data_IF_068495691810
#
_entry.id   IF_068495691810
#
_cell.length_a   1.000
_cell.length_b   1.000
_cell.length_c   1.000
_cell.angle_alpha   90.00
_cell.angle_beta   90.00
_cell.angle_gamma   90.00
#
_symmetry.space_group_name_H-M   'P 1'
#
loop_
_entity.id
_entity.type
_entity.pdbx_description
1 polymer ?
#
# COMPACT_ATOMS: atom_id res chain seq x y z
N UNK A 1 -37.88 -44.25 -43.09
CA UNK A 1 -38.29 -44.98 -41.47
C UNK A 1 -37.48 -43.64 -39.93
N UNK A 2 -38.48 -43.39 -39.77
CA UNK A 2 -38.79 -42.13 -38.82
C UNK A 2 -38.85 -42.83 -37.09
N UNK A 3 -37.60 -42.62 -36.24
CA UNK A 3 -37.76 -42.71 -34.88
C UNK A 3 -36.68 -41.74 -34.16
N UNK A 4 -36.83 -40.55 -33.34
CA UNK A 4 -37.86 -40.34 -32.43
C UNK A 4 -37.57 -41.34 -31.17
N UNK A 5 -37.01 -40.55 -30.06
CA UNK A 5 -36.28 -39.33 -29.08
C UNK A 5 -36.77 -40.23 -27.63
N UNK A 6 -35.76 -39.33 -26.86
CA UNK A 6 -36.31 -39.19 -25.47
C UNK A 6 -34.99 -38.81 -24.78
N UNK A 7 -35.15 -37.22 -23.84
CA UNK A 7 -34.07 -36.42 -23.43
C UNK A 7 -34.37 -36.41 -22.28
N UNK A 8 -33.69 -36.43 -21.07
CA UNK A 8 -33.57 -36.37 -19.73
C UNK A 8 -33.60 -34.95 -19.47
N UNK A 9 -34.36 -34.72 -18.13
CA UNK A 9 -34.93 -33.30 -17.70
C UNK A 9 -34.41 -33.45 -16.17
N UNK A 10 -33.19 -32.17 -16.31
CA UNK A 10 -32.93 -31.82 -14.91
C UNK A 10 -33.97 -30.86 -14.32
N UNK A 11 -33.76 -30.38 -12.78
CA UNK A 11 -34.71 -29.87 -12.08
C UNK A 11 -34.28 -28.01 -12.14
N UNK A 12 -35.66 -27.66 -12.40
CA UNK A 12 -35.57 -26.45 -12.35
C UNK A 12 -35.84 -25.09 -10.65
N UNK A 13 -35.13 -24.47 -10.47
CA UNK A 13 -35.30 -23.21 -9.28
C UNK A 13 -36.70 -22.73 -9.57
N UNK A 14 -37.25 -22.49 -8.54
CA UNK A 14 -38.35 -21.28 -8.17
C UNK A 14 -37.56 -21.05 -7.01
N UNK A 15 -38.17 -19.51 -6.95
CA UNK A 15 -37.74 -18.30 -5.71
C UNK A 15 -39.12 -18.53 -4.79
N UNK A 16 -38.98 -18.91 -3.08
CA UNK A 16 -39.95 -18.98 -2.74
C UNK A 16 -40.22 -17.74 -1.87
N UNK A 17 -40.96 -16.66 -2.16
CA UNK A 17 -41.03 -15.72 -0.93
C UNK A 17 -41.15 -16.01 0.86
N UNK A 18 -40.92 -15.38 1.41
CA UNK A 18 -41.08 -15.49 3.48
C UNK A 18 -41.13 -14.13 3.44
N UNK A 19 -42.40 -13.94 3.55
CA UNK A 19 -43.50 -13.36 4.72
C UNK A 19 -43.51 -13.67 5.65
N UNK A 20 -42.95 -12.51 6.97
CA UNK A 20 -42.83 -12.42 8.35
C UNK A 20 -44.15 -12.02 8.84
N UNK A 21 -44.79 -13.46 9.52
CA UNK A 21 -45.80 -12.61 10.29
C UNK A 21 -45.99 -12.56 11.96
N UNK A 22 -46.45 -11.32 12.18
CA UNK A 22 -45.96 -10.86 13.40
C UNK A 22 -46.92 -11.15 14.60
N UNK A 23 -46.75 -12.28 15.07
CA UNK A 23 -47.53 -12.96 15.99
C UNK A 23 -47.36 -13.70 16.91
N UNK A 24 -46.33 -13.21 17.57
CA UNK A 24 -45.20 -14.05 19.10
C UNK A 24 -44.91 -12.94 20.45
N UNK A 25 -45.79 -12.10 20.41
CA UNK A 25 -45.68 -11.22 21.71
C UNK A 25 -47.22 -11.66 22.78
N UNK A 26 -46.08 -12.75 23.65
CA UNK A 26 -46.62 -12.48 25.28
C UNK A 26 -45.70 -13.65 25.95
N UNK A 27 -45.40 -13.41 27.04
CA UNK A 27 -45.20 -14.24 27.81
C UNK A 27 -43.67 -14.53 28.55
N UNK A 28 -42.74 -13.60 29.18
CA UNK A 28 -41.99 -14.11 30.31
C UNK A 28 -41.39 -12.32 30.34
N UNK A 29 -41.46 -11.44 30.97
CA UNK A 29 -41.22 -10.75 31.93
C UNK A 29 -41.22 -11.10 32.88
N UNK A 30 -39.39 -11.36 33.47
CA UNK A 30 -39.11 -11.58 35.33
C UNK A 30 -37.38 -12.16 34.75
N UNK A 31 -36.21 -11.86 34.10
CA UNK A 31 -35.48 -12.59 34.76
C UNK A 31 -33.87 -10.98 33.31
N UNK A 32 -34.65 -10.30 33.96
CA UNK A 32 -33.68 -9.43 32.76
C UNK A 32 -33.03 -7.83 33.89
N UNK A 33 -32.40 -8.25 35.18
CA UNK A 33 -31.85 -7.58 35.74
C UNK A 33 -30.80 -8.26 36.24
N UNK A 34 -29.74 -8.78 35.74
CA UNK A 34 -28.23 -9.76 36.76
C UNK A 34 -27.19 -9.67 35.05
N UNK A 35 -27.28 -9.62 33.98
CA UNK A 35 -26.74 -9.42 32.56
C UNK A 35 -25.94 -8.15 31.66
N UNK A 36 -26.39 -7.21 32.51
CA UNK A 36 -26.13 -5.91 31.43
C UNK A 36 -24.53 -5.12 32.12
N UNK A 37 -24.04 -5.65 33.05
CA UNK A 37 -22.74 -5.43 33.81
C UNK A 37 -21.72 -5.87 33.16
N UNK A 38 -21.71 -6.71 32.49
CA UNK A 38 -20.51 -7.31 32.03
C UNK A 38 -19.88 -6.97 30.89
N UNK A 39 -21.64 -6.58 30.01
CA UNK A 39 -21.19 -5.99 27.90
C UNK A 39 -20.31 -4.64 28.32
N UNK A 40 -20.19 -3.85 29.42
CA UNK A 40 -19.77 -2.50 29.03
C UNK A 40 -18.21 -2.27 29.22
N UNK A 41 -17.78 -2.78 29.77
CA UNK A 41 -16.09 -3.73 30.34
C UNK A 41 -15.39 -4.17 29.14
N UNK A 42 -16.14 -4.93 28.21
CA UNK A 42 -15.46 -5.52 27.18
C UNK A 42 -15.66 -4.89 26.10
N UNK A 43 -16.35 -3.32 25.96
CA UNK A 43 -16.08 -2.53 25.43
C UNK A 43 -14.71 -1.12 25.40
N UNK A 44 -14.54 -1.28 26.56
CA UNK A 44 -13.35 -0.40 26.97
C UNK A 44 -11.92 -1.53 26.65
N UNK A 45 -12.03 -2.05 26.22
CA UNK A 45 -9.95 -2.50 25.90
C UNK A 45 -10.03 -2.26 24.83
N UNK A 46 -11.03 -2.63 23.71
CA UNK A 46 -10.99 -2.56 22.60
C UNK A 46 -10.56 -0.84 22.19
N UNK A 47 -10.93 -0.20 22.64
CA UNK A 47 -10.63 1.36 22.62
C UNK A 47 -9.18 1.93 23.31
N UNK A 48 -8.59 0.95 23.70
CA UNK A 48 -7.13 1.66 24.10
C UNK A 48 -5.94 1.26 23.14
N UNK A 49 -6.46 0.98 21.56
CA UNK A 49 -5.59 0.98 20.61
C UNK A 49 -5.96 2.56 19.96
N UNK A 50 -6.06 3.39 20.38
CA UNK A 50 -6.57 5.14 19.84
C UNK A 50 -5.80 5.67 20.71
N UNK A 51 -4.67 5.27 21.63
CA UNK A 51 -4.12 6.56 22.48
C UNK A 51 -2.40 6.31 22.09
N UNK A 52 -2.10 5.58 20.85
CA UNK A 52 -0.79 5.69 20.33
C UNK A 52 -0.56 6.92 18.65
N UNK A 53 -2.00 7.69 18.66
CA UNK A 53 -2.05 9.20 18.39
C UNK A 53 -1.96 9.91 18.83
N UNK A 54 -0.62 9.96 19.61
CA UNK A 54 -0.44 11.46 20.31
C UNK A 54 -0.15 12.11 18.80
N UNK A 55 -0.67 13.47 19.05
CA UNK A 55 -0.90 14.23 18.39
C UNK A 55 0.64 14.76 17.53
N UNK A 56 1.31 13.83 16.84
CA UNK A 56 2.36 14.56 15.95
C UNK A 56 2.17 16.20 15.46
N UNK A 57 3.16 16.48 15.72
CA UNK A 57 3.44 18.50 15.68
C UNK A 57 3.09 18.24 14.20
N UNK A 58 1.69 19.53 13.65
CA UNK A 58 1.67 19.46 12.29
C UNK A 58 3.15 20.22 11.80
N UNK A 59 3.38 19.58 10.90
CA UNK A 59 5.09 19.97 10.10
C UNK A 59 4.69 19.68 8.22
N UNK A 60 4.37 20.43 7.91
CA UNK A 60 3.96 19.98 6.66
C UNK A 60 5.20 20.86 5.93
N UNK A 61 5.76 19.93 4.89
CA UNK A 61 6.47 20.28 3.97
C UNK A 61 6.22 20.88 2.89
N UNK A 62 5.15 21.70 2.36
CA UNK A 62 4.92 22.52 1.43
C UNK A 62 3.46 23.34 2.20
N UNK A 63 3.54 24.55 1.47
CA UNK A 63 2.33 25.45 2.06
C UNK A 63 0.57 25.26 1.09
N UNK A 64 -0.32 25.53 1.63
CA UNK A 64 -1.63 25.87 0.63
C UNK A 64 -1.54 26.42 -0.72
N UNK A 65 -0.56 26.92 -0.44
CA UNK A 65 -0.56 28.20 -1.68
C UNK A 65 0.10 27.49 -2.64
N UNK A 66 1.44 26.59 -2.37
CA UNK A 66 2.28 25.10 -3.29
C UNK A 66 1.27 24.87 -4.50
N UNK A 67 0.03 24.17 -3.37
CA UNK A 67 -1.00 23.51 -4.19
C UNK A 67 -1.62 23.52 -5.35
N UNK A 68 -1.95 25.41 -5.06
CA UNK A 68 -2.31 25.93 -6.42
C UNK A 68 -2.32 25.91 -7.80
N UNK A 69 -0.66 25.43 -7.82
CA UNK A 69 -0.08 24.74 -9.00
C UNK A 69 -0.79 23.79 -9.77
N UNK A 70 -0.82 22.46 -8.77
CA UNK A 70 -1.67 21.15 -9.53
C UNK A 70 -3.08 21.61 -10.19
N UNK A 71 -3.69 23.10 -10.01
CA UNK A 71 -5.07 23.29 -10.83
C UNK A 71 -4.49 23.90 -12.31
N UNK A 72 -3.29 25.01 -11.55
CA UNK A 72 -2.64 25.87 -12.85
C UNK A 72 -2.61 25.14 -14.09
N UNK A 73 -1.55 24.36 -13.62
CA UNK A 73 -0.41 23.67 -14.74
C UNK A 73 -1.21 22.13 -14.86
N UNK A 74 -2.00 21.65 -14.33
CA UNK A 74 -2.66 20.08 -15.08
C UNK A 74 -3.14 19.61 -16.40
N UNK A 75 -2.83 21.08 -17.24
CA UNK A 75 -3.26 21.19 -18.99
C UNK A 75 -1.58 20.26 -18.96
N UNK A 76 -0.68 21.17 -19.08
CA UNK A 76 0.24 21.52 -19.25
C UNK A 76 1.49 19.95 -18.29
N UNK A 77 1.06 19.72 -17.56
CA UNK A 77 1.87 18.58 -16.76
C UNK A 77 1.53 17.24 -17.36
N UNK A 78 0.17 17.35 -17.51
CA UNK A 78 -0.73 16.30 -18.76
C UNK A 78 -0.29 15.80 -20.05
N UNK A 79 -0.20 16.92 -20.43
CA UNK A 79 0.78 16.69 -21.50
C UNK A 79 2.39 16.51 -21.79
N UNK A 80 3.30 17.20 -20.62
CA UNK A 80 4.24 16.53 -20.41
C UNK A 80 4.38 15.06 -20.09
N UNK A 81 3.32 14.67 -19.19
CA UNK A 81 3.24 13.16 -19.09
C UNK A 81 2.99 11.94 -20.20
N UNK A 82 2.38 12.70 -21.26
CA UNK A 82 1.94 12.53 -22.84
C UNK A 82 3.25 12.15 -23.72
N UNK A 83 3.95 13.10 -23.19
CA UNK A 83 4.78 13.10 -24.75
C UNK A 83 6.16 12.30 -24.94
N UNK A 84 6.67 11.83 -26.09
CA UNK A 84 7.74 10.80 -26.80
C UNK A 84 8.63 11.53 -25.94
N UNK A 85 9.21 12.32 -26.00
CA UNK A 85 10.78 13.29 -25.84
C UNK A 85 10.01 14.29 -24.52
N UNK A 86 11.42 14.66 -23.81
CA UNK A 86 10.92 15.80 -23.14
C UNK A 86 12.12 16.95 -23.44
N UNK A 87 11.13 18.33 -23.32
CA UNK A 87 12.43 19.82 -23.00
C UNK A 87 12.58 19.80 -21.83
N UNK A 88 13.98 20.12 -21.30
CA UNK A 88 14.12 20.99 -20.18
C UNK A 88 13.08 21.54 -19.40
N UNK A 89 11.87 22.46 -20.01
CA UNK A 89 10.82 22.70 -19.43
C UNK A 89 10.11 22.05 -18.74
N UNK A 90 9.72 20.94 -19.88
CA UNK A 90 9.10 19.48 -19.31
C UNK A 90 9.85 19.20 -18.15
N UNK A 91 10.92 18.60 -18.09
CA UNK A 91 11.33 18.27 -16.98
C UNK A 91 11.54 18.48 -15.69
N UNK A 92 11.49 20.34 -15.55
CA UNK A 92 11.21 21.22 -14.72
C UNK A 92 10.11 21.29 -14.12
N UNK A 93 8.95 21.11 -15.07
CA UNK A 93 7.39 20.78 -14.77
C UNK A 93 6.85 19.76 -14.21
N UNK A 94 7.83 18.24 -14.72
CA UNK A 94 7.39 17.56 -14.09
C UNK A 94 7.78 17.43 -12.15
N UNK A 95 9.06 17.94 -11.89
CA UNK A 95 9.67 18.40 -10.84
C UNK A 95 9.08 18.78 -9.90
N UNK A 96 8.59 19.87 -10.32
CA UNK A 96 7.73 21.37 -9.98
C UNK A 96 6.59 20.14 -9.16
N UNK A 97 5.63 19.90 -10.09
CA UNK A 97 4.02 19.34 -10.14
C UNK A 97 4.39 18.17 -9.26
N UNK A 98 5.51 16.88 -9.27
CA UNK A 98 5.99 16.30 -8.12
C UNK A 98 5.84 16.10 -6.82
N UNK A 99 6.50 17.56 -6.62
CA UNK A 99 6.70 17.58 -5.49
C UNK A 99 5.61 18.20 -4.83
N UNK A 100 4.97 18.71 -5.47
CA UNK A 100 3.12 19.93 -5.21
C UNK A 100 2.42 18.49 -4.80
N UNK A 101 2.57 17.09 -5.88
CA UNK A 101 1.82 15.98 -5.80
C UNK A 101 1.87 15.76 -4.08
N UNK A 102 3.01 15.12 -3.95
CA UNK A 102 3.26 13.77 -2.77
C UNK A 102 3.05 14.88 -1.81
N UNK A 103 3.85 15.96 -1.30
CA UNK A 103 4.20 16.55 -0.54
C UNK A 103 3.11 17.55 0.04
N UNK A 104 1.63 17.68 -0.46
CA UNK A 104 0.31 17.94 -0.39
C UNK A 104 0.33 16.78 1.03
N UNK A 105 0.50 15.62 1.30
CA UNK A 105 -0.06 14.45 2.09
C UNK A 105 0.43 15.12 3.22
N UNK A 106 1.63 15.82 3.47
CA UNK A 106 1.80 16.85 4.85
C UNK A 106 1.06 17.73 5.48
N UNK A 107 -0.06 18.17 4.45
CA UNK A 107 -0.93 19.25 4.86
C UNK A 107 -2.01 18.65 5.63
N UNK A 108 -2.05 18.97 7.12
CA UNK A 108 -3.14 18.55 8.02
C UNK A 108 -4.64 18.36 7.11
N UNK A 109 -4.93 19.59 6.54
CA UNK A 109 -6.11 19.93 5.35
C UNK A 109 -6.54 18.71 4.73
N UNK A 110 -5.39 17.93 4.43
CA UNK A 110 -5.27 17.08 3.08
C UNK A 110 -5.78 15.40 4.13
N UNK A 111 -5.35 15.16 5.01
CA UNK A 111 -5.68 13.87 6.07
C UNK A 111 -6.60 13.09 5.56
N UNK A 112 -7.94 13.78 4.81
CA UNK A 112 -8.96 12.65 4.43
C UNK A 112 -8.69 12.11 3.00
N UNK A 113 -8.08 12.63 2.20
CA UNK A 113 -7.57 12.88 1.08
C UNK A 113 -6.74 11.84 0.36
N UNK A 114 -5.67 11.62 1.35
CA UNK A 114 -4.42 10.80 1.29
C UNK A 114 -4.46 9.39 0.50
N UNK A 115 -5.24 8.68 0.57
CA UNK A 115 -5.89 7.66 -0.37
C UNK A 115 -5.87 8.23 -1.48
N UNK A 116 -6.69 9.19 -1.89
CA UNK A 116 -7.40 9.92 -3.19
C UNK A 116 -6.29 10.42 -3.83
N UNK A 117 -5.19 10.50 -3.62
CA UNK A 117 -3.85 11.55 -3.63
C UNK A 117 -2.68 10.64 -3.91
N UNK A 118 -2.73 9.48 -3.51
CA UNK A 118 -1.96 7.83 -3.55
C UNK A 118 -2.26 7.42 -5.25
N UNK A 119 -3.74 6.70 -4.88
CA UNK A 119 -4.42 6.57 -6.35
C UNK A 119 -4.43 7.38 -7.49
N UNK A 120 -4.60 8.89 -7.37
CA UNK A 120 -4.19 10.28 -8.46
C UNK A 120 -3.24 9.90 -8.91
N UNK A 121 -2.10 9.38 -8.22
CA UNK A 121 -0.51 9.95 -8.91
C UNK A 121 -0.52 8.69 -9.49
N UNK A 122 -0.42 7.44 -8.68
CA UNK A 122 -0.42 6.04 -9.74
C UNK A 122 -0.96 5.60 -10.84
N UNK A 123 -2.56 6.05 -10.47
CA UNK A 123 -3.52 6.46 -12.19
C UNK A 123 -2.83 6.86 -13.26
N UNK A 124 -2.20 8.46 -12.90
CA UNK A 124 -1.62 9.55 -14.12
C UNK A 124 -0.54 8.46 -14.36
N UNK A 125 0.63 8.12 -13.26
CA UNK A 125 1.61 6.98 -13.93
C UNK A 125 1.14 6.13 -14.36
N UNK A 126 0.20 5.00 -14.37
CA UNK A 126 0.44 4.11 -15.37
C UNK A 126 -0.50 4.23 -16.60
N UNK A 127 -1.75 5.55 -16.31
CA UNK A 127 -2.86 5.90 -17.72
C UNK A 127 -1.91 6.74 -18.72
N UNK A 128 -1.40 8.15 -18.14
CA UNK A 128 -0.61 9.12 -19.16
C UNK A 128 0.49 9.20 -19.27
N UNK A 129 1.55 8.16 -18.13
CA UNK A 129 3.41 8.82 -18.15
C UNK A 129 3.54 7.53 -19.09
N UNK A 130 4.50 8.13 -20.85
CA UNK A 130 5.04 7.57 -20.95
C UNK A 130 6.65 7.45 -20.74
N UNK A 131 7.32 6.39 -21.41
CA UNK A 131 8.33 5.97 -20.63
C UNK A 131 9.61 6.77 -20.48
N UNK A 132 9.55 7.96 -21.38
CA UNK A 132 9.57 9.13 -21.34
C UNK A 132 10.41 9.87 -19.34
N UNK A 133 8.60 10.18 -19.80
CA UNK A 133 8.22 10.81 -18.64
C UNK A 133 8.75 10.23 -17.18
N UNK A 134 7.94 8.57 -17.55
CA UNK A 134 8.38 8.14 -16.09
C UNK A 134 9.55 8.10 -15.77
N UNK A 135 10.64 7.67 -16.32
CA UNK A 135 12.12 7.89 -16.30
C UNK A 135 12.33 9.02 -15.95
N UNK A 136 11.90 9.99 -15.85
CA UNK A 136 12.31 11.33 -15.08
C UNK A 136 11.63 11.58 -13.74
N UNK A 137 9.89 11.25 -13.88
CA UNK A 137 9.46 11.57 -12.59
C UNK A 137 9.51 10.63 -11.25
N UNK A 138 9.36 9.49 -11.74
CA UNK A 138 9.68 8.22 -10.50
C UNK A 138 10.82 8.40 -9.70
N UNK A 139 12.06 8.99 -10.10
CA UNK A 139 12.90 9.29 -8.75
C UNK A 139 12.64 10.60 -7.90
N UNK A 140 11.45 11.00 -8.49
CA UNK A 140 11.37 12.47 -7.63
C UNK A 140 10.17 12.09 -6.73
N UNK A 141 9.08 11.31 -7.19
CA UNK A 141 7.94 10.73 -6.47
C UNK A 141 8.65 9.68 -5.32
N UNK A 142 9.75 9.02 -5.86
CA UNK A 142 10.41 8.04 -4.46
C UNK A 142 10.78 9.22 -3.58
N UNK A 143 11.97 10.10 -4.07
CA UNK A 143 12.10 11.01 -3.26
C UNK A 143 11.68 11.74 -2.00
N UNK A 144 10.36 12.65 -2.81
CA UNK A 144 9.56 13.27 -2.11
C UNK A 144 9.09 12.28 -0.78
N UNK A 145 8.54 10.87 -0.97
CA UNK A 145 7.78 10.10 -0.87
C UNK A 145 8.75 9.70 0.44
N UNK A 146 9.69 9.14 -0.06
CA UNK A 146 10.96 9.38 1.61
C UNK A 146 10.93 10.11 1.88
N UNK A 147 10.98 11.33 1.80
CA UNK A 147 11.14 12.59 3.43
C UNK A 147 9.36 12.56 3.73
N UNK A 148 8.39 12.24 3.70
CA UNK A 148 7.12 11.90 4.28
C UNK A 148 7.56 10.54 5.24
N UNK A 149 8.65 9.99 4.83
CA UNK A 149 8.64 8.90 6.02
C UNK A 149 8.96 9.26 7.73
N UNK A 150 9.38 10.30 7.42
CA UNK A 150 10.26 10.66 8.79
C UNK A 150 9.16 12.47 9.19
N UNK A 151 9.66 12.26 10.83
CA UNK A 151 8.80 13.35 11.54
C UNK A 151 7.24 13.48 11.08
N UNK A 152 6.67 12.81 10.56
CA UNK A 152 4.81 13.10 9.63
C UNK A 152 3.76 11.92 10.52
N UNK A 153 2.87 12.48 10.66
CA UNK A 153 1.70 11.47 11.39
C UNK A 153 1.68 9.96 10.61
N UNK A 154 1.31 9.45 11.57
CA UNK A 154 1.51 7.46 10.96
C UNK A 154 0.37 7.75 9.67
N UNK A 155 -0.50 7.72 9.36
CA UNK A 155 -1.81 8.22 8.35
C UNK A 155 -0.62 8.35 6.90
N UNK A 156 -0.07 9.85 7.10
CA UNK A 156 0.57 10.18 5.83
C UNK A 156 2.23 9.39 5.85
N UNK A 157 2.99 8.80 6.75
CA UNK A 157 4.00 7.75 6.27
C UNK A 157 3.35 6.38 6.22
N UNK A 158 2.04 5.74 6.34
CA UNK A 158 1.69 4.69 5.62
C UNK A 158 1.41 4.80 4.26
N UNK A 159 0.49 5.87 3.93
CA UNK A 159 0.52 6.28 2.73
C UNK A 159 1.71 6.80 1.98
N UNK A 160 2.91 7.23 2.58
CA UNK A 160 3.71 7.19 1.20
C UNK A 160 4.37 6.44 1.00
N UNK A 161 4.90 5.40 2.35
CA UNK A 161 5.14 3.88 1.64
C UNK A 161 4.57 3.25 1.01
N UNK A 162 3.46 3.37 1.02
CA UNK A 162 2.55 2.58 0.37
C UNK A 162 2.20 2.97 -1.19
N UNK A 163 2.65 4.06 -1.42
CA UNK A 163 3.28 5.15 -2.91
C UNK A 163 4.14 4.46 -3.38
N UNK A 164 5.21 4.43 -2.28
CA UNK A 164 6.48 3.71 -2.54
C UNK A 164 6.20 2.33 -3.54
N UNK A 165 5.55 1.63 -2.98
CA UNK A 165 5.21 0.57 -3.34
C UNK A 165 4.48 -0.05 -4.09
N UNK A 166 3.55 1.38 -4.87
CA UNK A 166 2.91 1.33 -6.23
C UNK A 166 3.41 2.11 -7.42
N UNK A 167 4.95 2.22 -7.23
CA UNK A 167 5.46 3.38 -8.39
C UNK A 167 5.98 1.84 -9.64
N UNK A 168 5.81 1.88 -10.69
CA UNK A 168 5.81 1.47 -11.38
C UNK A 168 6.77 1.86 -12.59
N UNK A 169 7.43 1.07 -12.98
CA UNK A 169 8.58 1.38 -14.10
C UNK A 169 7.43 0.73 -15.39
N UNK A 170 6.66 -0.12 -15.54
CA UNK A 170 6.25 -0.36 -16.72
C UNK A 170 5.11 -0.81 -15.61
N UNK A 171 3.73 -0.22 -16.68
CA UNK A 171 2.57 -0.43 -16.06
C UNK A 171 1.88 -1.71 -16.08
N UNK A 172 0.20 -2.49 -15.98
CA UNK A 172 0.18 -3.31 -15.95
C UNK A 172 -0.39 -3.82 -17.52
N UNK A 173 -0.44 -4.89 -18.04
CA UNK A 173 -0.81 -5.33 -19.22
C UNK A 173 -2.25 -6.28 -18.99
N UNK A 174 -3.26 -5.13 -18.85
CA UNK A 174 -4.23 -6.00 -18.28
C UNK A 174 -4.71 -7.29 -19.58
N UNK A 175 -4.48 -7.02 -20.64
CA UNK A 175 -4.83 -8.01 -21.55
C UNK A 175 -4.56 -9.05 -21.82
N UNK A 176 -2.64 -9.04 -21.18
CA UNK A 176 -1.85 -10.29 -21.64
C UNK A 176 -1.97 -10.68 -20.11
N UNK A 177 -2.38 -10.09 -19.28
CA UNK A 177 -2.61 -10.62 -18.01
C UNK A 177 -1.12 -10.32 -17.23
N UNK A 178 -0.15 -9.35 -17.81
CA UNK A 178 1.28 -9.36 -17.25
C UNK A 178 1.32 -8.01 -16.21
N UNK A 179 1.54 -8.22 -15.22
CA UNK A 179 1.65 -7.34 -13.87
C UNK A 179 2.58 -6.11 -13.40
N UNK A 180 2.15 -5.29 -13.16
CA UNK A 180 3.45 -4.12 -13.41
C UNK A 180 4.56 -4.18 -12.97
N UNK A 181 5.29 -3.92 -13.57
CA UNK A 181 7.29 -3.96 -13.18
C UNK A 181 7.03 -2.71 -12.10
N UNK A 182 7.15 -3.25 -10.95
CA UNK A 182 7.48 -2.89 -9.95
C UNK A 182 9.18 -1.69 -9.79
N UNK A 183 8.90 -0.16 -9.09
CA UNK A 183 10.34 0.30 -10.02
C UNK A 183 11.39 0.27 -8.78
N UNK A 184 12.33 -0.23 -9.39
CA UNK A 184 13.85 -1.06 -7.97
C UNK A 184 14.30 0.45 -7.62
N UNK A 185 13.97 1.47 -7.79
CA UNK A 185 14.57 2.71 -7.43
C UNK A 185 14.02 3.02 -5.84
N UNK A 186 13.25 2.51 -5.56
CA UNK A 186 12.67 2.39 -4.15
C UNK A 186 13.30 1.68 -3.02
N UNK A 187 14.07 0.82 -3.81
CA UNK A 187 14.37 -0.44 -2.95
C UNK A 187 14.88 -0.16 -1.71
N UNK A 188 16.01 0.55 -1.68
CA UNK A 188 16.86 1.41 -0.66
C UNK A 188 16.52 1.72 0.35
N UNK A 189 14.86 2.61 0.12
CA UNK A 189 14.63 3.43 0.96
C UNK A 189 13.02 2.31 1.42
N UNK A 190 12.95 1.39 0.79
CA UNK A 190 12.74 0.23 1.67
C UNK A 190 13.14 -0.31 2.62
N UNK A 191 14.30 -0.82 2.53
CA UNK A 191 15.26 -1.39 3.31
C UNK A 191 15.26 -0.57 4.28
N UNK A 192 15.64 0.99 3.91
CA UNK A 192 15.75 1.42 5.25
C UNK A 192 14.41 1.71 5.98
N UNK A 193 13.14 2.18 5.37
CA UNK A 193 11.78 1.89 6.56
C UNK A 193 11.80 0.49 7.35
N UNK A 194 12.45 -0.45 6.49
CA UNK A 194 12.34 -1.98 7.42
C UNK A 194 13.89 -2.18 8.35
N UNK A 195 14.69 -1.25 8.26
CA UNK A 195 15.72 -1.33 9.07
C UNK A 195 15.68 0.09 10.22
N UNK A 196 14.91 0.70 10.09
CA UNK A 196 14.62 1.70 11.29
C UNK A 196 14.08 1.42 12.51
N UNK A 197 14.70 1.56 13.53
CA UNK A 197 14.11 0.66 14.78
C UNK A 197 12.87 1.65 15.61
N UNK A 198 12.69 2.66 15.07
CA UNK A 198 11.38 3.65 15.66
C UNK A 198 10.80 3.85 14.79
N UNK A 199 10.44 2.96 13.48
CA UNK A 199 9.71 3.07 12.32
C UNK A 199 8.39 2.21 12.78
N UNK A 200 7.18 2.76 13.12
CA UNK A 200 5.79 2.08 13.08
C UNK A 200 5.75 0.91 12.41
N UNK A 201 4.99 -0.39 13.07
CA UNK A 201 5.25 -1.48 12.44
C UNK A 201 4.14 -1.56 11.56
N UNK A 202 3.09 -0.85 11.03
CA UNK A 202 2.15 -0.97 9.94
C UNK A 202 3.58 -0.53 9.05
N UNK A 203 3.88 0.36 8.86
CA UNK A 203 4.84 0.98 7.66
C UNK A 203 5.36 -0.04 7.02
N UNK A 204 6.66 -0.57 8.38
CA UNK A 204 7.06 -1.81 8.36
C UNK A 204 6.76 -3.29 7.17
N UNK A 205 5.57 -3.52 7.48
CA UNK A 205 5.26 -4.35 7.10
C UNK A 205 4.49 -3.85 5.48
N UNK A 206 4.31 -2.71 5.33
CA UNK A 206 3.82 -2.32 3.83
C UNK A 206 5.44 -2.34 3.18
N UNK A 207 6.28 -2.03 3.69
CA UNK A 207 7.36 -1.64 2.95
C UNK A 207 8.37 -3.62 2.77
N UNK A 208 7.79 -4.56 3.58
CA UNK A 208 8.09 -5.81 3.69
C UNK A 208 7.40 -6.24 2.36
N UNK A 209 6.24 -6.16 2.35
CA UNK A 209 5.24 -6.62 0.77
C UNK A 209 5.62 -5.68 -0.41
N UNK A 210 6.34 -4.34 -0.06
CA UNK A 210 6.94 -3.98 -1.45
C UNK A 210 7.97 -4.49 -1.93
N UNK A 211 9.16 -4.78 -1.01
CA UNK A 211 10.64 -5.73 -1.29
C UNK A 211 9.87 -6.69 -2.11
N UNK A 212 8.99 -7.72 -1.08
CA UNK A 212 8.70 -8.67 -1.85
C UNK A 212 8.24 -8.67 -3.23
N UNK A 213 7.33 -7.38 -3.23
CA UNK A 213 6.76 -7.48 -4.61
C UNK A 213 7.97 -7.13 -5.99
N UNK A 214 8.98 -6.33 -5.11
CA UNK A 214 10.14 -5.85 -6.25
C UNK A 214 10.96 -7.45 -6.52
N UNK A 215 10.94 -8.53 -5.64
CA UNK A 215 11.66 -9.56 -5.88
C UNK A 215 10.95 -10.27 -6.90
N UNK A 216 9.49 -10.55 -6.37
CA UNK A 216 8.75 -11.64 -7.21
C UNK A 216 8.75 -10.67 -8.92
N UNK A 217 8.03 -9.70 -8.64
CA UNK A 217 7.45 -8.87 -10.45
C UNK A 217 8.94 -8.30 -10.60
N UNK A 218 9.86 -7.53 -10.23
CA UNK A 218 10.80 -6.58 -11.00
C UNK A 218 12.29 -7.13 -11.20
N UNK A 219 12.34 -8.35 -10.74
CA UNK A 219 13.62 -9.33 -11.21
C UNK A 219 15.03 -8.85 -11.00
N UNK A 220 15.30 -8.08 -9.75
CA UNK A 220 16.56 -7.34 -9.76
C UNK A 220 17.59 -8.42 -9.42
N UNK A 221 18.71 -7.67 -9.83
CA UNK A 221 19.78 -8.73 -9.56
C UNK A 221 20.15 -9.32 -7.92
N UNK A 222 21.10 -10.46 -8.09
CA UNK A 222 21.21 -11.21 -7.07
C UNK A 222 21.66 -10.07 -5.79
N UNK A 223 22.52 -9.24 -5.87
CA UNK A 223 23.52 -8.12 -5.04
C UNK A 223 21.83 -7.84 -4.03
N UNK A 224 21.37 -7.10 -4.85
CA UNK A 224 19.84 -5.87 -4.51
C UNK A 224 19.41 -7.13 -3.43
N UNK A 225 18.62 -8.72 -3.93
CA UNK A 225 17.65 -9.17 -3.30
C UNK A 225 18.68 -9.87 -2.06
N UNK A 226 19.82 -9.75 -2.35
CA UNK A 226 20.54 -10.52 -0.84
C UNK A 226 20.58 -9.24 -0.11
N UNK A 227 20.79 -7.95 0.04
CA UNK A 227 20.14 -6.92 0.71
C UNK A 227 19.05 -6.87 1.32
N UNK A 228 17.58 -7.31 0.64
CA UNK A 228 16.74 -7.27 0.46
C UNK A 228 16.61 -8.49 1.75
N UNK A 229 17.22 -9.99 1.58
CA UNK A 229 16.75 -11.22 2.35
C UNK A 229 17.95 -10.65 3.51
N UNK A 230 18.88 -10.04 3.88
CA UNK A 230 19.63 -9.43 4.96
C UNK A 230 18.93 -8.83 6.18
N UNK A 231 18.76 -7.46 5.48
CA UNK A 231 17.35 -6.68 6.44
C UNK A 231 16.18 -7.78 6.94
N UNK A 232 15.66 -8.42 6.28
CA UNK A 232 14.69 -9.20 6.50
C UNK A 232 14.52 -10.20 7.55
N UNK A 233 15.88 -10.68 7.27
CA UNK A 233 16.60 -12.13 8.42
C UNK A 233 16.35 -11.43 9.84
N UNK A 234 17.15 -9.72 9.41
CA UNK A 234 18.06 -9.36 10.94
C UNK A 234 16.52 -8.62 11.52
N UNK A 235 15.72 -8.45 10.92
CA UNK A 235 14.30 -7.94 11.73
C UNK A 235 13.48 -9.48 12.31
N UNK A 236 14.01 -10.82 11.69
CA UNK A 236 13.22 -11.86 12.24
C UNK A 236 13.84 -12.38 13.65
N UNK A 237 15.48 -11.82 13.66
CA UNK A 237 16.03 -11.92 14.81
C UNK A 237 15.76 -11.35 16.05
N UNK A 238 14.77 -10.05 15.79
CA UNK A 238 14.24 -8.79 16.88
C UNK A 238 12.97 -9.75 17.43
N UNK A 239 13.78 -9.61 19.10
CA UNK A 239 12.73 -10.63 20.23
C UNK A 239 11.33 -9.50 20.26
N UNK A 240 10.13 -10.25 20.84
CA UNK A 240 8.85 -9.45 20.74
C UNK A 240 8.46 -8.69 19.25
N UNK A 241 8.36 -9.37 18.28
CA UNK A 241 7.67 -8.83 16.90
C UNK A 241 6.60 -9.20 17.03
N UNK A 242 5.60 -8.49 16.46
CA UNK A 242 3.77 -8.71 16.45
C UNK A 242 4.20 -10.38 15.46
N UNK A 243 3.50 -10.75 15.79
CA UNK A 243 3.14 -12.50 14.78
C UNK A 243 2.80 -11.99 13.26
N UNK A 244 1.97 -10.79 12.85
CA UNK A 244 2.12 -10.76 11.92
C UNK A 244 2.78 -9.83 11.01
N UNK A 245 3.82 -9.37 11.77
CA UNK A 245 5.01 -8.64 11.34
C UNK A 245 6.06 -9.48 10.82
N UNK A 246 6.24 -10.89 12.17
CA UNK A 246 7.02 -11.67 11.39
C UNK A 246 6.40 -12.86 10.07
N UNK A 247 5.09 -13.01 10.54
CA UNK A 247 4.35 -13.91 8.86
C UNK A 247 4.82 -13.05 7.71
N UNK A 248 4.68 -11.71 8.00
CA UNK A 248 4.75 -11.22 6.61
C UNK A 248 6.05 -11.07 5.91
N UNK A 249 7.48 -10.73 7.14
CA UNK A 249 8.66 -11.13 6.84
C UNK A 249 9.30 -12.22 6.47
N UNK A 250 8.54 -13.87 6.77
CA UNK A 250 8.75 -14.93 6.23
C UNK A 250 8.30 -15.42 4.55
N UNK A 251 7.08 -14.29 4.47
CA UNK A 251 6.40 -14.71 3.10
C UNK A 251 7.59 -13.61 2.18
N UNK A 252 8.17 -12.54 2.90
CA UNK A 252 8.38 -11.70 1.91
C UNK A 252 10.01 -12.41 1.76
N UNK A 253 10.45 -13.16 2.71
CA UNK A 253 11.92 -13.08 2.61
C UNK A 253 11.87 -14.59 1.44
N UNK A 254 10.97 -15.46 1.20
CA UNK A 254 10.71 -16.06 0.39
C UNK A 254 10.65 -16.34 -1.04
N UNK A 255 10.19 -14.59 -1.38
CA UNK A 255 10.82 -14.59 -2.79
C UNK A 255 11.92 -13.98 -3.60
N UNK A 256 12.75 -13.74 -2.12
CA UNK A 256 14.28 -13.10 -2.43
C UNK A 256 14.82 -14.55 -3.09
N UNK A 257 14.78 -15.33 -3.57
CA UNK A 257 15.10 -16.32 -3.63
C UNK A 257 16.87 -17.14 -3.24
N UNK A 258 17.30 -16.04 -2.27
CA UNK A 258 18.68 -16.20 -1.44
C UNK A 258 18.86 -17.26 -0.99
N UNK A 259 19.65 -18.02 -0.87
CA UNK A 259 19.87 -19.21 0.21
C UNK A 259 21.02 -19.15 0.95
N UNK A 260 21.81 -18.42 0.45
CA UNK A 260 23.00 -18.07 1.20
C UNK A 260 23.38 -16.39 1.10
N UNK A 261 23.93 -15.74 2.63
CA UNK A 261 24.05 -15.34 2.95
C UNK A 261 25.56 -14.34 2.37
N UNK A 262 26.21 -12.99 2.85
CA UNK A 262 27.38 -12.40 2.36
C UNK A 262 28.60 -13.46 2.19
N UNK A 263 28.02 -14.63 3.26
CA UNK A 263 29.72 -15.20 4.00
C UNK A 263 29.50 -16.66 3.33
N UNK A 264 28.15 -16.75 2.49
CA UNK A 264 28.24 -18.20 2.03
C UNK A 264 27.66 -19.31 3.25
N UNK A 265 26.82 -18.91 4.51
CA UNK A 265 26.23 -19.56 4.87
C UNK A 265 25.17 -19.40 4.61
N UNK A 266 23.98 -20.71 4.70
CA UNK A 266 22.85 -20.57 4.46
C UNK A 266 21.85 -19.58 5.68
N UNK A 267 21.13 -18.87 5.50
CA UNK A 267 20.22 -18.48 6.55
C UNK A 267 19.48 -19.43 7.41
N UNK A 268 19.76 -19.68 8.72
CA UNK A 268 19.31 -20.65 9.56
C UNK A 268 18.51 -19.35 10.61
N UNK A 269 16.91 -19.33 10.46
CA UNK A 269 15.98 -18.45 11.55
C UNK A 269 15.44 -19.67 12.65
N UNK A 270 16.41 -20.01 13.71
CA UNK A 270 15.89 -20.32 14.90
C UNK A 270 14.92 -19.51 15.70
N UNK A 271 13.33 -19.75 15.58
CA UNK A 271 12.22 -19.17 16.32
C UNK A 271 11.98 -19.80 17.07
#
# INVERSE_FOLDING_TARGET
MTLRAHPETGPVWTPSRFTVDAARLRGRLGFFRRTFGACCLILLTVFSLSGELAAQPDNPLITEADTEILRRKAIDYNKALGASSLTQADIALLNEMSKAQVLQMSLSSKQRELSDIRERIKRDMNLLAKPAARGAILPQFAQHATTLLKDQPLPVRINACMLLTELNEEPPVIQKQIPAVPFLGVADALIQVLADPDQHTAVKIIAAKGLMRICRDGKPKVDLRTRIADVMVDQLKTQGSNEWYRRTLIESVSWTSVLFDKTRKPYIIQT
#
